data_IF_127404286266
#
_entry.id   IF_127404286266
#
_cell.length_a   1.000
_cell.length_b   1.000
_cell.length_c   1.000
_cell.angle_alpha   90.00
_cell.angle_beta   90.00
_cell.angle_gamma   90.00
#
_symmetry.space_group_name_H-M   'P 1'
#
loop_
_entity.id
_entity.type
_entity.pdbx_description
1 polymer ?
#
# COMPACT_ATOMS: atom_id res chain seq x y z
N UNK A 1 11.88 -5.66 -17.65
CA UNK A 1 11.36 -4.93 -16.22
C UNK A 1 10.48 -3.97 -16.12
N UNK A 2 9.17 -4.49 -16.37
CA UNK A 2 8.34 -3.28 -16.30
C UNK A 2 6.94 -3.78 -15.57
N UNK A 3 7.07 -4.60 -14.66
CA UNK A 3 6.29 -5.20 -13.51
C UNK A 3 6.68 -4.23 -12.31
N UNK A 4 7.40 -3.50 -12.22
CA UNK A 4 7.78 -2.51 -10.75
C UNK A 4 7.79 -0.81 -11.13
N UNK A 5 7.67 -1.03 -12.77
CA UNK A 5 7.45 0.24 -12.86
C UNK A 5 5.73 0.40 -12.77
N UNK A 6 4.88 -0.34 -13.28
CA UNK A 6 3.93 0.21 -13.10
C UNK A 6 3.71 -0.07 -11.72
N UNK A 7 4.07 -0.53 -10.58
CA UNK A 7 3.59 -0.68 -9.14
C UNK A 7 3.74 0.43 -8.82
N UNK A 8 5.24 0.96 -8.90
CA UNK A 8 5.79 2.22 -8.57
C UNK A 8 4.07 3.07 -9.46
N UNK A 9 4.36 3.11 -9.70
CA UNK A 9 3.18 4.37 -10.91
C UNK A 9 2.05 4.28 -9.99
N UNK A 10 1.51 2.74 -10.19
CA UNK A 10 0.15 2.46 -9.33
C UNK A 10 0.15 2.93 -7.82
N UNK A 11 1.30 2.69 -7.34
CA UNK A 11 1.18 3.25 -5.84
C UNK A 11 1.31 4.77 -5.96
N UNK A 12 2.23 5.76 -6.95
CA UNK A 12 2.13 6.90 -6.69
C UNK A 12 0.91 7.80 -7.01
N UNK A 13 -0.33 6.98 -7.90
CA UNK A 13 -1.60 7.06 -7.60
C UNK A 13 -2.36 7.10 -6.07
N UNK A 14 -1.68 6.39 -5.71
CA UNK A 14 -2.84 6.02 -4.28
C UNK A 14 -2.21 7.21 -2.76
N UNK A 15 -3.01 7.49 -1.98
CA UNK A 15 -2.92 8.43 -0.99
C UNK A 15 -1.69 7.94 -0.33
N UNK A 16 -0.98 8.61 0.56
CA UNK A 16 0.49 8.37 0.61
C UNK A 16 0.21 7.33 2.32
N UNK A 17 -0.32 7.43 3.01
CA UNK A 17 -0.84 6.55 3.99
C UNK A 17 -0.90 4.93 3.13
N UNK A 18 -1.61 5.07 2.32
CA UNK A 18 -1.64 3.48 1.87
C UNK A 18 -0.47 2.89 1.13
N UNK A 19 0.51 4.09 0.41
CA UNK A 19 1.48 3.36 -0.15
C UNK A 19 2.60 3.14 0.60
N UNK A 20 2.61 3.93 1.99
CA UNK A 20 3.09 3.60 3.01
C UNK A 20 3.52 2.59 3.58
N UNK A 21 1.89 2.64 4.18
CA UNK A 21 1.64 1.44 4.47
C UNK A 21 2.18 -0.15 4.16
N UNK A 22 1.93 -0.13 2.19
CA UNK A 22 2.08 -1.79 1.74
C UNK A 22 3.66 -1.07 1.40
N UNK A 23 4.59 -0.36 1.19
CA UNK A 23 5.76 0.06 1.11
C UNK A 23 6.89 -0.68 2.39
N UNK A 24 6.44 -0.39 4.23
CA UNK A 24 6.80 -0.69 5.25
C UNK A 24 6.35 -2.15 5.54
N UNK A 25 5.24 -2.57 4.89
CA UNK A 25 4.69 -4.23 5.25
C UNK A 25 5.34 -5.23 4.56
N UNK A 26 6.01 -4.46 3.31
CA UNK A 26 6.64 -5.08 1.94
C UNK A 26 8.31 -4.90 2.59
N UNK A 27 8.68 -4.29 3.24
CA UNK A 27 9.88 -3.90 3.83
C UNK A 27 10.01 -5.16 5.10
N UNK A 28 9.48 -6.14 5.25
CA UNK A 28 9.31 -6.73 6.31
C UNK A 28 8.82 -5.55 7.72
N UNK A 29 8.44 -5.05 7.65
CA UNK A 29 8.32 -4.43 9.06
C UNK A 29 7.37 -4.68 9.80
N UNK A 30 7.87 -4.67 11.25
CA UNK A 30 6.44 -4.86 12.54
C UNK A 30 5.32 -3.94 11.82
N UNK A 31 3.73 -4.87 11.67
CA UNK A 31 2.66 -4.14 12.02
C UNK A 31 2.64 -3.17 12.93
N UNK A 32 2.83 -3.37 14.60
CA UNK A 32 2.95 -2.44 15.59
C UNK A 32 3.52 -1.02 14.97
N UNK A 33 5.01 -1.46 14.40
CA UNK A 33 5.64 -0.33 13.89
C UNK A 33 4.75 0.55 12.66
N UNK A 34 4.28 0.05 11.70
CA UNK A 34 3.56 0.43 10.56
C UNK A 34 2.44 1.13 11.44
N UNK A 35 1.56 0.96 12.76
CA UNK A 35 0.62 1.48 13.06
C UNK A 35 1.01 2.64 13.71
N UNK A 36 2.00 2.81 14.84
CA UNK A 36 2.61 4.20 15.35
C UNK A 36 2.80 5.05 14.09
N UNK A 37 3.80 4.53 13.11
CA UNK A 37 4.14 5.63 12.18
C UNK A 37 3.23 6.14 11.41
N UNK A 38 1.99 5.15 11.18
CA UNK A 38 0.58 5.97 10.46
C UNK A 38 -0.03 6.53 11.10
N UNK A 39 0.11 6.66 12.70
CA UNK A 39 -1.03 6.62 13.83
C UNK A 39 -2.13 6.36 14.04
N UNK A 40 -2.72 4.79 13.78
CA UNK A 40 -3.17 4.06 13.28
C UNK A 40 -3.47 3.04 14.51
N UNK A 41 -4.79 2.44 14.64
CA UNK A 41 -4.91 1.55 15.19
C UNK A 41 -4.70 0.08 15.13
N UNK A 42 -3.79 -0.80 15.52
CA UNK A 42 -3.34 -2.49 14.85
C UNK A 42 -4.98 -2.45 14.56
N UNK A 43 -5.84 -2.34 14.94
CA UNK A 43 -7.79 -3.26 14.34
C UNK A 43 -7.16 -2.39 12.90
N UNK A 44 -7.65 -1.34 12.50
CA UNK A 44 -7.71 -0.57 11.80
C UNK A 44 -6.51 -0.75 10.81
N UNK A 45 -5.45 -1.08 10.68
CA UNK A 45 -4.26 -1.30 9.76
C UNK A 45 -4.68 -2.87 8.98
N UNK A 46 -4.72 -4.12 9.85
CA UNK A 46 -5.62 -5.01 8.50
C UNK A 46 -6.74 -4.25 7.49
N UNK A 47 -7.31 -3.36 7.81
CA UNK A 47 -8.45 -2.99 7.05
C UNK A 47 -7.86 -2.20 6.01
N UNK A 48 -7.14 -1.00 6.42
CA UNK A 48 -6.37 -0.28 5.70
C UNK A 48 -5.69 -0.66 4.80
N UNK A 49 -4.38 -1.86 5.11
CA UNK A 49 -3.82 -2.74 4.04
C UNK A 49 -4.62 -3.65 3.02
N UNK A 50 -6.09 -4.07 3.49
CA UNK A 50 -6.88 -5.09 2.31
C UNK A 50 -7.08 -4.19 1.52
N UNK A 51 -7.66 -2.52 2.25
CA UNK A 51 -7.98 -1.72 1.19
C UNK A 51 -7.02 -0.60 0.25
N UNK A 52 -5.87 -0.67 0.79
CA UNK A 52 -4.48 -0.41 -0.34
C UNK A 52 -4.12 -1.57 -1.24
N UNK A 53 -4.28 -2.48 -1.17
CA UNK A 53 -3.69 -3.97 -2.14
C UNK A 53 -4.88 -3.74 -3.26
N UNK A 54 -6.17 -3.74 -2.38
CA UNK A 54 -7.57 -3.58 -3.39
C UNK A 54 -7.56 -2.24 -4.63
N UNK A 55 -7.03 -1.17 -3.97
CA UNK A 55 -7.07 -0.08 -4.97
C UNK A 55 -5.53 -0.32 -5.89
N UNK A 56 -4.34 -0.46 -5.06
CA UNK A 56 -3.20 -1.10 -5.88
C UNK A 56 -3.97 -1.78 -7.47
N UNK A 57 -4.43 -3.07 -7.09
CA UNK A 57 -4.75 -4.04 -7.88
C UNK A 57 -5.50 -3.09 -9.09
N UNK A 58 -6.79 -2.12 -8.62
CA UNK A 58 -7.30 -1.82 -9.61
C UNK A 58 -6.82 -0.51 -10.09
N UNK A 59 -5.61 0.39 -9.94
CA UNK A 59 -4.83 1.25 -10.45
C UNK A 59 -3.85 0.26 -11.50
N UNK A 60 -2.98 -0.47 -10.90
CA UNK A 60 -2.33 -1.78 -11.81
C UNK A 60 -3.13 -2.20 -13.23
N UNK A 61 -5.20 -2.49 -12.79
CA UNK A 61 -5.27 -2.66 -13.85
C UNK A 61 -6.05 -1.47 -14.77
N UNK A 62 -6.37 -0.93 -13.95
CA UNK A 62 -6.54 0.85 -14.51
C UNK A 62 -5.46 1.28 -16.06
N UNK A 63 -4.41 0.92 -15.54
CA UNK A 63 -3.03 1.13 -15.70
C UNK A 63 -2.30 0.17 -17.15
N UNK A 64 -3.11 -1.00 -17.20
CA UNK A 64 -2.90 -2.18 -18.21
C UNK A 64 -4.11 -1.72 -19.64
N UNK A 65 -4.81 -0.83 -19.24
CA UNK A 65 -5.93 -0.50 -20.26
C UNK A 65 -5.85 1.21 -20.99
#
# INVERSE_FOLDING_TARGET
>A
MTQDEDYEAALRRLPEAHSLAIRLHDAGVAEAVICEYLHIEPESLGTLLDVARRKLDSALHCQRR
#
